data_IF_182690660322
#
_entry.id   IF_182690660322
#
_cell.length_a   1.000
_cell.length_b   1.000
_cell.length_c   1.000
_cell.angle_alpha   90.00
_cell.angle_beta   90.00
_cell.angle_gamma   90.00
#
_symmetry.space_group_name_H-M   'P 1'
#
loop_
_entity.id
_entity.type
_entity.pdbx_description
1 polymer ?
#
# COMPACT_ATOMS: atom_id res chain seq x y z
N UNK A 1 -2.52 0.02 13.64
CA UNK A 1 -1.42 -0.56 12.47
C UNK A 1 -1.57 -1.99 12.07
N UNK A 2 -1.56 -2.00 10.86
CA UNK A 2 -1.38 -3.75 10.27
C UNK A 2 -0.34 -3.86 9.01
N UNK A 3 0.82 -4.74 9.24
CA UNK A 3 1.44 -5.10 8.16
C UNK A 3 1.19 -5.91 7.75
N UNK A 4 0.94 -6.34 6.62
CA UNK A 4 0.40 -7.33 5.28
C UNK A 4 2.43 -7.69 4.63
N UNK A 5 2.80 -8.87 5.15
CA UNK A 5 3.55 -9.27 4.55
C UNK A 5 3.83 -10.81 3.91
N UNK A 6 3.98 -10.78 2.86
CA UNK A 6 4.60 -11.82 1.47
C UNK A 6 3.07 -12.66 0.79
N UNK A 7 3.27 -13.99 0.14
CA UNK A 7 2.50 -14.36 -0.52
C UNK A 7 2.60 -13.94 -1.61
N UNK A 8 1.84 -14.64 -3.27
CA UNK A 8 2.30 -13.92 -4.40
C UNK A 8 2.11 -13.06 -5.16
N UNK A 9 3.12 -12.87 -5.77
CA UNK A 9 2.88 -11.38 -6.35
C UNK A 9 2.19 -11.10 -7.35
N UNK A 10 1.50 -10.19 -7.72
CA UNK A 10 0.28 -9.71 -8.51
C UNK A 10 1.03 -9.62 -9.71
N UNK A 11 2.22 -8.67 -9.70
CA UNK A 11 3.08 -8.48 -10.40
C UNK A 11 4.02 -9.32 -11.38
N UNK A 12 5.01 -9.57 -10.85
CA UNK A 12 6.18 -10.83 -11.42
C UNK A 12 5.41 -12.36 -10.97
N UNK A 13 4.46 -12.54 -10.16
CA UNK A 13 3.15 -13.83 -10.12
C UNK A 13 4.47 -14.99 -9.68
N UNK A 14 5.92 -14.35 -9.08
CA UNK A 14 6.87 -15.27 -7.88
C UNK A 14 5.91 -16.00 -6.56
N UNK A 15 5.97 -16.76 -6.49
CA UNK A 15 5.25 -17.53 -5.38
C UNK A 15 5.76 -17.15 -3.77
N UNK A 16 7.31 -16.52 -3.86
CA UNK A 16 7.47 -16.36 -2.94
C UNK A 16 7.97 -14.42 -3.40
N UNK A 17 6.88 -13.78 -3.09
CA UNK A 17 6.88 -12.47 -3.29
C UNK A 17 7.14 -11.58 -1.43
N UNK A 18 8.17 -10.94 -1.39
CA UNK A 18 8.39 -9.82 -0.50
C UNK A 18 7.08 -8.76 -0.78
N UNK A 19 6.32 -8.62 -0.56
CA UNK A 19 5.21 -7.94 -0.67
C UNK A 19 5.22 -7.41 1.20
N UNK A 20 5.65 -6.38 1.40
CA UNK A 20 5.54 -5.31 2.15
C UNK A 20 4.68 -4.25 2.20
N UNK A 21 3.76 -3.88 3.15
CA UNK A 21 3.06 -2.65 3.08
C UNK A 21 2.25 -2.59 4.19
N UNK A 22 2.46 -0.97 4.52
CA UNK A 22 2.11 -0.53 6.56
C UNK A 22 0.56 -0.03 6.01
N UNK A 23 -0.10 -0.33 7.06
CA UNK A 23 -1.93 0.41 6.26
C UNK A 23 -2.25 0.29 7.71
N UNK A 24 -3.52 0.79 7.61
CA UNK A 24 -4.57 2.21 8.60
C UNK A 24 -5.81 1.33 8.35
N UNK A 25 -6.71 1.48 8.72
CA UNK A 25 -8.12 1.28 8.77
C UNK A 25 -8.53 2.89 8.76
N UNK A 26 -9.27 3.35 7.42
CA UNK A 26 -9.66 4.87 7.63
C UNK A 26 -11.03 4.79 6.92
N UNK A 27 -11.68 4.94 8.89
CA UNK A 27 -13.68 4.59 8.81
C UNK A 27 -13.92 6.28 8.41
N UNK A 28 -12.82 7.00 8.61
CA UNK A 28 -13.21 8.65 8.28
C UNK A 28 -12.37 9.21 8.50
N UNK A 29 -12.04 9.94 6.87
CA UNK A 29 -10.91 10.59 6.33
C UNK A 29 -11.85 11.62 5.59
N UNK A 30 -11.03 12.88 6.18
CA UNK A 30 -12.01 14.10 5.28
C UNK A 30 -10.82 14.57 3.63
N UNK A 31 -11.11 14.96 2.75
CA UNK A 31 -10.57 14.40 1.67
C UNK A 31 -9.23 15.50 1.52
N UNK A 32 -9.41 16.65 1.91
CA UNK A 32 -7.77 17.02 2.44
C UNK A 32 -7.04 16.69 2.74
N UNK A 33 -7.58 15.89 4.19
CA UNK A 33 -6.20 14.35 4.54
C UNK A 33 -5.48 13.05 3.40
N UNK A 34 -6.90 12.95 2.80
CA UNK A 34 -6.68 12.15 1.95
C UNK A 34 -5.90 12.18 0.36
N UNK A 35 -5.54 13.62 0.42
CA UNK A 35 -4.75 14.26 -0.72
C UNK A 35 -3.40 14.32 -0.33
N UNK A 36 -3.46 14.49 0.54
CA UNK A 36 -1.61 14.59 1.31
C UNK A 36 -1.46 13.18 1.71
N UNK A 37 -2.09 12.24 1.89
CA UNK A 37 -1.92 10.97 1.53
C UNK A 37 -1.51 10.62 0.32
N UNK A 38 -2.19 10.48 -0.53
CA UNK A 38 -1.85 10.32 -1.75
C UNK A 38 -0.83 10.84 -2.28
N UNK A 39 -0.57 12.46 -2.04
CA UNK A 39 1.37 13.10 -2.15
C UNK A 39 1.93 12.27 -1.32
N UNK A 40 1.96 11.43 -0.14
CA UNK A 40 2.96 10.90 0.10
C UNK A 40 3.46 9.29 -0.07
N UNK A 41 2.51 8.78 -1.13
CA UNK A 41 2.39 7.66 -1.64
C UNK A 41 1.82 6.38 -1.13
N UNK A 42 0.94 6.86 -0.54
CA UNK A 42 -0.29 6.42 -0.05
C UNK A 42 -1.33 5.47 -0.82
N UNK A 43 -2.04 4.71 -1.02
CA UNK A 43 -2.80 3.77 -1.67
C UNK A 43 -4.18 3.22 -0.61
N UNK A 44 -5.37 3.35 -1.87
CA UNK A 44 -6.57 3.28 -1.00
C UNK A 44 -7.27 1.88 -1.50
N UNK A 45 -7.65 0.69 -0.45
CA UNK A 45 -8.78 -0.62 -0.99
C UNK A 45 -9.71 -0.50 -0.08
N UNK A 46 -10.66 0.05 -0.23
CA UNK A 46 -11.92 0.07 0.20
C UNK A 46 -11.57 1.14 1.33
N UNK A 47 -11.60 0.79 2.77
CA UNK A 47 -11.94 1.35 3.64
C UNK A 47 -10.05 1.04 4.60
N UNK A 48 -9.27 0.09 3.66
CA UNK A 48 -8.01 0.05 4.06
C UNK A 48 -7.00 1.13 3.39
N UNK A 49 -6.33 1.72 4.33
CA UNK A 49 -5.25 2.92 3.19
C UNK A 49 -4.16 2.42 3.64
N UNK A 50 -3.12 2.26 2.72
CA UNK A 50 -2.03 1.19 3.16
C UNK A 50 -0.80 1.84 2.34
N UNK A 51 0.55 2.17 2.30
CA UNK A 51 1.71 2.16 1.76
C UNK A 51 2.50 1.20 1.50
N UNK A 52 2.74 0.90 0.34
CA UNK A 52 3.75 0.17 -0.13
C UNK A 52 5.30 0.49 0.25
N UNK A 53 6.07 -0.67 1.20
CA UNK A 53 7.50 -0.33 1.23
C UNK A 53 8.54 -0.86 0.14
N UNK A 54 8.34 0.01 -0.64
CA UNK A 54 9.28 -0.33 -2.14
C UNK A 54 10.73 -0.68 -1.86
N UNK A 55 11.11 -0.64 -0.22
CA UNK A 55 12.33 -1.12 -0.66
C UNK A 55 12.47 -3.08 -0.43
N UNK A 56 11.38 -2.91 0.69
CA UNK A 56 11.28 -4.62 1.04
C UNK A 56 10.33 -5.54 -0.06
N UNK A 57 9.74 -4.68 -1.29
CA UNK A 57 8.64 -5.45 -2.08
C UNK A 57 9.22 -5.61 -3.50
N UNK A 58 9.05 -6.67 -3.81
CA UNK A 58 9.80 -7.42 -4.99
C UNK A 58 9.32 -6.55 -6.08
N UNK A 59 8.10 -6.08 -6.60
CA UNK A 59 7.31 -5.03 -7.48
C UNK A 59 7.31 -3.88 -6.84
N UNK A 60 7.91 -2.60 -7.02
CA UNK A 60 7.50 -1.41 -6.93
C UNK A 60 6.35 -1.29 -7.16
N UNK A 61 5.00 -0.76 -6.33
CA UNK A 61 4.23 -0.18 -6.71
C UNK A 61 3.72 1.06 -6.68
N UNK A 62 4.22 1.96 -7.55
CA UNK A 62 3.84 3.52 -8.10
C UNK A 62 2.32 3.94 -7.91
N UNK A 63 2.13 4.96 -7.00
CA UNK A 63 0.42 5.39 -7.55
C UNK A 63 0.88 6.24 -8.46
N UNK A 64 -0.34 6.48 -9.63
CA UNK A 64 -0.50 7.05 -10.45
C UNK A 64 -1.59 8.48 -9.72
N UNK A 65 -1.35 9.10 -10.19
CA UNK A 65 -1.59 10.87 -9.30
C UNK A 65 -2.57 11.28 -10.26
#
# INVERSE_FOLDING_TARGET
LGSSSGGRCGYCKQEESSKSSIGVAGYNVSCEHFNQLLDRGWNRSGRYIYKPIIKETCCPQYTIR
#
